data_IF_819710814255
#
_entry.id   IF_819710814255
#
_cell.length_a   1.000
_cell.length_b   1.000
_cell.length_c   1.000
_cell.angle_alpha   90.00
_cell.angle_beta   90.00
_cell.angle_gamma   90.00
#
_symmetry.space_group_name_H-M   'P 1'
#
loop_
_entity.id
_entity.type
_entity.pdbx_description
1 polymer ?
#
# COMPACT_ATOMS: atom_id res chain seq x y z
N UNK A 1 -19.37 -0.40 17.75
CA UNK A 1 -18.51 -0.16 17.85
C UNK A 1 -18.35 0.99 16.59
N UNK A 2 -18.16 1.95 16.88
CA UNK A 2 -17.77 3.06 15.85
C UNK A 2 -16.35 2.54 14.89
N UNK A 3 -16.27 2.44 13.93
CA UNK A 3 -15.35 2.26 12.80
C UNK A 3 -14.71 3.76 12.85
N UNK A 4 -13.05 4.16 13.05
CA UNK A 4 -12.61 4.88 12.23
C UNK A 4 -11.67 4.88 10.95
N UNK A 5 -12.65 6.05 10.61
CA UNK A 5 -12.59 6.33 9.49
C UNK A 5 -10.67 6.39 8.93
N UNK A 6 -10.32 6.05 7.58
CA UNK A 6 -8.94 6.69 7.00
C UNK A 6 -9.35 7.73 6.26
N UNK A 7 -8.19 8.66 7.04
CA UNK A 7 -8.21 9.98 6.14
C UNK A 7 -7.48 10.63 5.30
N UNK A 8 -6.96 10.80 4.41
CA UNK A 8 -6.12 11.42 3.12
C UNK A 8 -5.10 12.36 3.74
N UNK A 9 -3.57 12.32 3.48
CA UNK A 9 -2.50 12.68 4.66
C UNK A 9 -1.57 13.14 3.02
N UNK A 10 -0.80 13.88 3.22
CA UNK A 10 0.37 14.09 2.76
C UNK A 10 1.35 12.39 2.74
N UNK A 11 1.60 12.50 1.36
CA UNK A 11 2.51 11.09 1.32
C UNK A 11 4.25 11.52 2.09
N UNK A 12 4.52 10.16 2.23
CA UNK A 12 5.71 10.04 3.19
C UNK A 12 6.68 10.88 2.38
N UNK A 13 7.44 11.61 3.67
CA UNK A 13 8.62 12.61 3.17
C UNK A 13 10.05 12.24 1.83
N UNK A 14 10.27 11.22 2.54
CA UNK A 14 11.13 10.53 1.89
C UNK A 14 11.10 9.74 0.81
N UNK A 15 10.19 9.92 -0.02
CA UNK A 15 9.65 8.73 -0.66
C UNK A 15 10.65 8.57 -2.00
N UNK A 16 11.28 10.17 -2.01
CA UNK A 16 12.56 9.77 -3.29
C UNK A 16 13.52 9.34 -2.78
N UNK A 17 13.54 8.85 -1.60
CA UNK A 17 14.96 8.00 -1.19
C UNK A 17 14.30 6.68 -0.89
N UNK A 18 12.99 6.14 -1.04
CA UNK A 18 12.55 5.23 -1.24
C UNK A 18 12.61 4.70 -2.70
N UNK A 19 11.68 5.35 -3.37
CA UNK A 19 11.60 4.76 -5.21
C UNK A 19 11.86 5.96 -6.22
N UNK A 20 13.41 6.60 -6.26
CA UNK A 20 13.83 7.61 -7.04
C UNK A 20 13.25 7.43 -8.47
N UNK A 21 13.13 8.46 -8.77
CA UNK A 21 12.29 8.94 -9.95
C UNK A 21 10.50 8.51 -10.05
N UNK A 22 10.02 8.65 -8.65
CA UNK A 22 8.68 7.93 -8.50
C UNK A 22 7.77 9.24 -9.07
N UNK A 23 6.39 8.93 -10.04
CA UNK A 23 5.44 9.22 -10.81
C UNK A 23 4.66 9.56 -10.00
N UNK A 24 4.11 8.46 -8.81
CA UNK A 24 2.70 8.50 -8.12
C UNK A 24 3.33 8.52 -6.68
N UNK A 25 2.12 8.75 -6.01
CA UNK A 25 2.23 8.34 -4.40
C UNK A 25 1.07 9.33 -3.77
N UNK A 26 0.23 8.08 -2.70
CA UNK A 26 -0.50 9.07 -2.31
C UNK A 26 -0.71 8.24 -0.63
N UNK A 27 -0.69 8.75 0.40
CA UNK A 27 -1.10 8.39 1.25
C UNK A 27 -2.52 8.61 2.39
N UNK A 28 -2.86 7.24 3.27
CA UNK A 28 -3.98 7.97 4.09
C UNK A 28 -3.38 7.82 5.64
N UNK A 29 -3.88 8.01 6.75
CA UNK A 29 -3.36 8.24 8.19
C UNK A 29 -5.00 7.53 8.76
N UNK A 30 -4.45 6.87 10.15
CA UNK A 30 -5.63 6.66 11.41
C UNK A 30 -4.74 7.15 12.76
N UNK A 31 -5.71 7.12 13.54
CA UNK A 31 -4.46 7.10 14.94
C UNK A 31 -3.97 5.76 15.13
N UNK A 32 -3.06 5.92 15.61
CA UNK A 32 -2.52 4.26 16.16
C UNK A 32 -2.38 3.90 17.62
N UNK A 33 -2.97 3.34 17.94
CA UNK A 33 -3.00 2.17 18.90
C UNK A 33 -1.20 2.42 19.98
N UNK A 34 -1.47 2.99 21.36
CA UNK A 34 0.06 3.10 22.05
C UNK A 34 0.72 1.99 22.15
N UNK A 35 2.17 2.04 21.62
CA UNK A 35 3.09 1.24 21.77
C UNK A 35 3.34 0.32 20.87
N UNK A 36 2.56 0.45 19.36
CA UNK A 36 2.54 -0.06 18.45
C UNK A 36 3.98 0.04 17.49
N UNK A 37 4.23 -1.04 17.22
CA UNK A 37 5.24 -0.90 15.74
C UNK A 37 4.79 -0.60 14.65
N UNK A 38 5.45 -0.31 13.56
CA UNK A 38 5.28 -0.03 12.40
C UNK A 38 4.91 -1.60 11.48
N UNK A 39 5.73 -2.50 12.25
CA UNK A 39 5.71 -3.79 11.54
C UNK A 39 3.97 -4.43 11.90
N UNK A 40 4.09 -4.36 13.27
CA UNK A 40 2.42 -4.94 14.18
C UNK A 40 1.03 -3.51 13.02
N UNK A 41 1.55 -2.60 13.10
CA UNK A 41 0.68 -1.92 12.16
C UNK A 41 0.15 -2.14 10.97
N UNK A 42 1.50 -2.62 9.85
CA UNK A 42 1.58 -3.21 8.92
C UNK A 42 0.69 -4.49 8.65
N UNK A 43 0.69 -5.29 9.43
CA UNK A 43 0.32 -6.93 9.54
C UNK A 43 -1.36 -6.99 10.19
N UNK A 44 -1.77 -5.59 11.09
CA UNK A 44 -2.95 -5.33 10.93
C UNK A 44 -3.76 -4.88 9.73
N UNK A 45 -3.07 -4.18 9.13
CA UNK A 45 -3.63 -3.45 7.80
C UNK A 45 -4.05 -4.73 6.90
N UNK A 46 -3.14 -5.52 6.85
CA UNK A 46 -2.92 -6.29 5.78
C UNK A 46 -4.22 -7.53 6.43
N UNK A 47 -3.92 -7.58 7.44
CA UNK A 47 -4.95 -8.67 7.76
C UNK A 47 -6.30 -8.32 7.72
N UNK A 48 -6.64 -6.69 7.63
CA UNK A 48 -8.20 -6.38 7.57
C UNK A 48 -8.37 -6.45 6.41
N UNK A 49 -8.44 -7.28 5.52
CA UNK A 49 -9.48 -7.76 4.15
C UNK A 49 -10.21 -8.41 3.94
N UNK A 50 -11.63 -7.37 3.92
CA UNK A 50 -13.02 -7.80 3.64
C UNK A 50 -13.30 -8.87 2.62
N UNK A 51 -13.55 -9.68 2.37
CA UNK A 51 -14.33 -10.58 1.24
C UNK A 51 -14.26 -9.96 -0.15
N UNK A 52 -14.83 -8.53 -0.95
CA UNK A 52 -14.89 -8.04 -1.51
C UNK A 52 -13.17 -7.37 -2.63
N UNK A 53 -12.27 -7.31 -0.82
CA UNK A 53 -11.29 -6.91 -1.34
C UNK A 53 -10.46 -7.69 -1.83
N UNK A 54 -10.79 -9.12 -1.18
CA UNK A 54 -9.71 -10.63 -1.28
C UNK A 54 -10.62 -11.21 -3.24
N UNK A 55 -11.76 -10.56 -3.32
CA UNK A 55 -12.00 -11.22 -4.57
C UNK A 55 -11.50 -10.42 -5.89
N UNK A 56 -11.78 -8.76 -5.44
CA UNK A 56 -11.09 -7.67 -6.01
C UNK A 56 -9.34 -7.98 -6.70
N UNK A 57 -8.46 -9.02 -5.69
CA UNK A 57 -7.46 -9.45 -5.57
C UNK A 57 -7.07 -10.15 -6.67
N UNK A 58 -8.23 -11.46 -6.34
CA UNK A 58 -7.87 -12.29 -7.11
C UNK A 58 -7.80 -12.34 -8.53
N UNK A 59 -9.26 -11.07 -9.06
CA UNK A 59 -9.64 -10.95 -10.17
C UNK A 59 -8.55 -9.86 -10.96
N UNK A 60 -7.70 -9.38 -10.60
CA UNK A 60 -6.78 -8.26 -10.72
C UNK A 60 -5.43 -9.62 -11.23
N UNK A 61 -5.33 -10.70 -10.09
CA UNK A 61 -4.20 -11.34 -10.67
C UNK A 61 -4.83 -12.63 -11.83
N UNK A 62 -6.12 -13.29 -11.96
CA UNK A 62 -6.19 -13.54 -12.99
C UNK A 62 -6.26 -12.86 -14.42
N UNK A 63 -6.74 -11.50 -14.34
CA UNK A 63 -6.44 -10.66 -15.45
C UNK A 63 -5.24 -10.19 -16.10
N UNK A 64 -4.53 -10.46 -14.84
CA UNK A 64 -2.89 -9.76 -15.42
C UNK A 64 -2.56 -10.83 -15.80
N UNK A 65 -2.50 -11.67 -15.72
CA UNK A 65 -1.99 -13.26 -16.07
C UNK A 65 -1.92 -12.67 -17.47
N UNK A 66 -2.90 -12.63 -18.48
CA UNK A 66 -3.28 -12.28 -19.89
C UNK A 66 -2.86 -11.51 -20.46
N UNK A 67 -2.10 -10.22 -19.26
CA UNK A 67 -1.34 -8.97 -20.13
C UNK A 67 0.03 -9.20 -19.35
N UNK A 68 0.61 -10.22 -18.65
CA UNK A 68 2.06 -10.34 -18.18
C UNK A 68 2.20 -9.82 -16.72
N UNK A 69 1.55 -9.52 -16.20
CA UNK A 69 1.44 -9.10 -15.04
C UNK A 69 1.73 -9.85 -13.74
N UNK A 70 2.88 -9.81 -13.39
CA UNK A 70 3.16 -10.73 -11.89
C UNK A 70 1.94 -11.11 -10.50
N UNK A 71 1.32 -11.74 -10.57
CA UNK A 71 0.66 -12.17 -9.34
C UNK A 71 1.15 -11.69 -7.95
N UNK A 72 0.43 -11.19 -6.74
CA UNK A 72 0.53 -10.27 -5.89
C UNK A 72 1.13 -11.70 -5.11
N UNK A 73 1.90 -12.03 -3.96
CA UNK A 73 2.39 -12.95 -3.25
C UNK A 73 1.35 -12.55 -2.25
N UNK A 74 1.41 -14.27 -2.11
CA UNK A 74 -0.11 -14.98 -1.05
C UNK A 74 0.39 -14.32 0.42
N UNK A 75 1.97 -14.20 1.01
CA UNK A 75 2.02 -13.98 1.86
C UNK A 75 2.25 -12.27 2.03
N UNK A 76 1.88 -12.06 1.39
CA UNK A 76 2.33 -10.18 1.20
C UNK A 76 3.37 -10.00 0.42
N UNK A 77 3.67 -8.43 0.03
CA UNK A 77 4.85 -8.07 -0.38
C UNK A 77 6.01 -7.96 0.58
N UNK A 78 7.40 -7.98 -0.12
CA UNK A 78 8.62 -8.30 0.62
C UNK A 78 9.02 -6.85 0.99
N UNK A 79 9.37 -7.43 2.90
CA UNK A 79 9.99 -6.21 3.52
C UNK A 79 11.33 -5.91 2.53
N UNK A 80 11.67 -4.46 2.43
CA UNK A 80 12.66 -4.03 2.15
C UNK A 80 13.24 -3.39 2.71
N UNK A 81 13.08 -2.83 4.14
CA UNK A 81 13.66 -2.27 5.13
C UNK A 81 12.32 -1.91 6.06
N UNK A 82 13.16 -2.24 7.61
CA UNK A 82 12.32 -2.21 8.80
C UNK A 82 12.76 -1.57 9.88
N UNK A 83 12.25 -0.47 10.47
CA UNK A 83 12.49 0.12 11.97
C UNK A 83 11.49 0.23 12.69
N UNK A 84 11.84 0.37 14.10
CA UNK A 84 10.49 0.39 15.24
C UNK A 84 9.51 1.29 14.39
N UNK A 85 9.75 2.39 13.64
CA UNK A 85 8.94 3.64 13.64
C UNK A 85 8.44 3.64 11.72
N UNK A 86 8.97 2.73 10.72
CA UNK A 86 8.92 2.65 9.63
C UNK A 86 9.08 1.14 9.16
N UNK A 87 8.08 0.67 8.51
CA UNK A 87 8.20 -0.17 7.18
C UNK A 87 7.85 0.19 5.78
N UNK A 88 9.06 -0.90 5.21
CA UNK A 88 9.16 0.08 3.62
C UNK A 88 8.75 -1.59 2.85
N UNK A 89 7.71 -1.71 2.22
CA UNK A 89 7.43 -2.93 1.43
C UNK A 89 7.33 -2.47 0.23
N UNK A 90 8.16 -3.71 -0.78
CA UNK A 90 7.57 -3.64 -2.13
C UNK A 90 8.40 -4.34 -3.10
N UNK A 91 8.38 -4.33 -4.19
CA UNK A 91 7.88 -5.37 -5.42
C UNK A 91 8.21 -4.69 -6.77
N UNK A 92 8.93 -5.24 -7.45
CA UNK A 92 9.32 -4.26 -9.02
C UNK A 92 9.01 -5.11 -10.25
N UNK A 93 7.70 -5.24 -11.13
CA UNK A 93 7.31 -5.72 -11.75
C UNK A 93 7.55 -5.17 -13.15
N UNK A 94 7.50 -5.88 -14.45
CA UNK A 94 7.96 -5.96 -15.51
C UNK A 94 7.20 -4.27 -15.95
N UNK A 95 6.32 -3.44 -15.62
CA UNK A 95 5.52 -2.62 -16.05
C UNK A 95 6.00 -1.60 -14.88
N UNK A 96 6.05 -1.31 -13.88
CA UNK A 96 5.97 -0.79 -12.68
C UNK A 96 6.41 -1.30 -11.80
N UNK A 97 6.89 -0.26 -10.80
CA UNK A 97 7.70 -0.51 -9.51
C UNK A 97 6.77 -0.27 -8.89
N UNK A 98 6.64 -0.44 -7.20
CA UNK A 98 5.68 0.21 -6.03
C UNK A 98 6.61 -0.14 -4.68
N UNK A 99 6.57 0.87 -3.66
CA UNK A 99 6.63 0.89 -2.85
C UNK A 99 5.43 1.48 -1.51
N UNK A 100 5.39 0.37 -0.61
CA UNK A 100 4.58 0.80 0.73
C UNK A 100 4.97 1.48 1.92
N UNK A 101 4.33 2.42 2.54
CA UNK A 101 5.30 2.85 3.56
C UNK A 101 4.32 2.94 4.70
N UNK A 102 4.65 2.06 5.73
CA UNK A 102 3.98 2.16 7.18
C UNK A 102 4.65 3.15 7.80
N UNK A 103 4.56 4.21 8.53
CA UNK A 103 5.13 4.75 9.32
C UNK A 103 4.30 5.64 10.46
N UNK A 104 5.06 5.42 12.09
CA UNK A 104 4.32 5.79 13.34
C UNK A 104 4.98 7.24 13.02
N UNK A 105 3.76 8.79 13.12
CA UNK A 105 4.45 9.33 13.62
C UNK A 105 3.19 10.34 14.41
N UNK A 106 3.44 11.24 15.62
CA UNK A 106 2.40 11.95 15.90
C UNK A 106 1.16 11.13 16.34
N UNK A 107 1.03 9.89 16.96
CA UNK A 107 0.00 9.46 17.52
C UNK A 107 -0.71 8.53 16.34
N UNK A 108 -0.61 9.06 14.96
CA UNK A 108 -0.88 8.40 13.85
C UNK A 108 -0.13 7.22 12.92
N UNK A 109 -0.70 6.56 12.57
CA UNK A 109 0.19 5.38 11.41
C UNK A 109 -0.91 5.52 10.21
N UNK A 110 0.38 5.96 9.19
CA UNK A 110 0.13 6.56 8.12
C UNK A 110 0.57 5.32 7.07
N UNK A 111 -0.08 5.33 5.89
CA UNK A 111 -0.03 4.61 4.66
C UNK A 111 0.29 5.39 3.52
N UNK A 112 1.68 4.82 3.01
CA UNK A 112 1.73 5.56 1.94
C UNK A 112 2.28 4.74 0.76
N UNK A 113 1.36 4.95 -0.40
CA UNK A 113 1.74 3.88 -2.07
C UNK A 113 2.43 4.74 -2.99
N UNK A 114 4.05 4.60 -3.20
CA UNK A 114 4.50 5.11 -4.14
C UNK A 114 4.99 4.20 -5.27
N UNK A 115 4.46 4.53 -6.60
CA UNK A 115 4.60 4.18 -7.96
C UNK A 115 5.86 5.18 -8.78
N UNK A 116 6.49 4.10 -9.46
CA UNK A 116 7.07 4.49 -10.74
C UNK A 116 6.83 2.93 -11.61
N UNK A 117 6.41 3.74 -12.75
CA UNK A 117 5.92 2.63 -14.01
C UNK A 117 7.20 3.22 -14.93
N UNK A 118 6.99 1.84 -15.57
CA UNK A 118 8.41 1.66 -16.70
C UNK A 118 7.97 2.33 -18.14
N UNK A 119 6.51 1.84 -18.34
CA UNK A 119 5.97 2.32 -19.65
C UNK A 119 4.72 2.61 -19.92
N UNK A 120 4.26 2.53 -20.96
CA UNK A 120 2.37 3.42 -20.87
C UNK A 120 1.79 2.49 -20.32
N UNK A 121 2.25 1.12 -20.58
CA UNK A 121 1.11 -0.54 -19.87
C UNK A 121 1.20 -0.23 -18.47
N UNK A 122 1.90 0.36 -17.72
CA UNK A 122 1.96 0.47 -16.16
C UNK A 122 1.78 1.69 -15.89
N UNK A 123 1.64 3.13 -16.78
CA UNK A 123 0.90 4.40 -16.02
C UNK A 123 -0.64 4.14 -16.34
N UNK A 124 -0.79 3.06 -17.77
CA UNK A 124 -2.29 2.60 -18.13
C UNK A 124 -3.13 1.65 -16.60
N UNK A 125 -2.19 0.81 -16.35
CA UNK A 125 -2.78 -0.06 -15.58
C UNK A 125 -3.02 0.53 -14.20
N UNK A 126 -2.26 1.50 -13.91
CA UNK A 126 -2.19 2.39 -12.40
C UNK A 126 -3.70 3.00 -12.42
N UNK A 127 -3.73 4.05 -13.87
CA UNK A 127 -5.17 4.73 -14.04
C UNK A 127 -6.03 3.91 -13.83
N UNK A 128 -6.11 2.45 -14.46
CA UNK A 128 -7.37 1.79 -14.44
C UNK A 128 -7.92 1.35 -12.93
N UNK A 129 -6.44 1.04 -12.26
CA UNK A 129 -6.93 0.69 -10.51
C UNK A 129 -7.01 1.85 -9.61
N UNK A 130 -6.62 2.82 -9.88
CA UNK A 130 -6.77 3.88 -9.00
C UNK A 130 -7.68 4.22 -8.11
N UNK A 131 -9.11 3.85 -8.57
CA UNK A 131 -10.39 4.30 -7.78
C UNK A 131 -10.29 3.21 -6.79
N UNK A 132 -10.43 2.14 -7.02
CA UNK A 132 -9.98 0.47 -6.36
C UNK A 132 -8.70 0.39 -5.38
N UNK A 133 -7.88 1.24 -6.03
CA UNK A 133 -6.42 1.35 -4.88
C UNK A 133 -6.85 2.29 -3.66
N UNK A 134 -7.26 3.33 -4.07
CA UNK A 134 -7.62 4.23 -2.85
C UNK A 134 -8.55 3.53 -1.58
N UNK A 135 -9.61 3.36 -2.19
CA UNK A 135 -10.37 2.36 -1.26
C UNK A 135 -9.80 1.30 -0.34
N UNK A 136 -9.63 0.71 -1.52
CA UNK A 136 -8.68 -0.52 -0.61
C UNK A 136 -7.21 0.26 0.68
N UNK A 137 -6.92 0.76 0.49
CA UNK A 137 -5.79 0.87 1.12
C UNK A 137 -6.52 1.69 2.00
N UNK A 138 -7.55 2.83 1.75
CA UNK A 138 -7.81 3.67 3.34
C UNK A 138 -8.28 2.34 4.51
N UNK A 139 -9.25 1.19 3.47
CA UNK A 139 -10.07 0.42 4.13
C UNK A 139 -8.88 -0.55 4.72
N UNK A 140 -8.06 -1.36 4.17
CA UNK A 140 -7.49 -1.91 4.84
C UNK A 140 -6.36 -0.97 6.49
N UNK A 141 -6.13 -0.26 5.98
CA UNK A 141 -5.45 1.11 6.97
C UNK A 141 -6.63 0.90 8.57
N UNK A 142 -7.43 1.02 8.26
CA UNK A 142 -8.49 1.38 9.44
C UNK A 142 -8.59 0.01 10.16
N UNK A 143 -8.00 -1.53 9.92
CA UNK A 143 -7.84 -2.18 10.62
C UNK A 143 -6.77 -1.92 11.88
N UNK A 144 -5.60 -1.01 11.65
CA UNK A 144 -4.89 -0.30 12.60
C UNK A 144 -5.08 0.65 13.41
N UNK A 145 -6.82 0.83 13.36
CA UNK A 145 -6.80 1.86 14.54
C UNK A 145 -8.10 1.03 15.38
#
# INVERSE_FOLDING_TARGET
MTRIAAIPTTPYANSERVLPGYQFADAFKVPAPRGITAMEAMRLAFAHRPLWIRTLMALRNQLGRLVGLTPAPAGGFPVVRESPDEVVLGFDDKHLDFRVVVALAGGFATLTTIVRWHNAWGSAYLAAIMPFHRAIAARMLEGVA
#
